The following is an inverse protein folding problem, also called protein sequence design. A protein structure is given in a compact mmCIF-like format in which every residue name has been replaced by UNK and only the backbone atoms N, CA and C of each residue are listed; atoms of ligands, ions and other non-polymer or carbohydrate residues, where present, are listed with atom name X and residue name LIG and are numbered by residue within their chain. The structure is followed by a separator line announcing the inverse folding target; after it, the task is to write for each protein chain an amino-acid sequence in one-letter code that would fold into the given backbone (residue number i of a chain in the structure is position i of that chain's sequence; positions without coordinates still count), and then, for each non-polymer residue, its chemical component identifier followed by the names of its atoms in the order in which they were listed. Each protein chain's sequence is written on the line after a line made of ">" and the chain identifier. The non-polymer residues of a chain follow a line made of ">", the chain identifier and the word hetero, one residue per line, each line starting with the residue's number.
data_IF_414534047447
#
_entry.id   IF_414534047447
#
_cell.length_a   1.000
_cell.length_b   1.000
_cell.length_c   1.000
_cell.angle_alpha   90.00
_cell.angle_beta   90.00
_cell.angle_gamma   90.00
#
_symmetry.space_group_name_H-M   'P 1'
#
loop_
_entity.id
_entity.type
_entity.pdbx_description
1 polymer ?
#
# COMPACT_ATOMS: atom_id res chain seq x y z
N UNK A 1 -24.68 10.14 14.76
CA UNK A 1 -24.73 8.84 13.94
C UNK A 1 -25.19 8.50 12.50
N UNK A 2 -25.22 8.07 11.44
CA UNK A 2 -26.10 8.08 10.56
C UNK A 2 -27.10 6.65 10.83
N UNK A 3 -28.58 7.21 10.46
CA UNK A 3 -29.48 6.25 10.58
C UNK A 3 -29.45 5.29 9.34
N UNK A 4 -29.37 3.89 8.73
CA UNK A 4 -29.09 3.47 7.83
C UNK A 4 -30.91 2.91 7.79
N UNK A 5 -31.81 3.42 7.09
CA UNK A 5 -33.30 2.38 6.85
C UNK A 5 -33.25 1.59 5.27
N UNK A 6 -33.67 0.47 5.45
CA UNK A 6 -34.02 -0.33 3.93
C UNK A 6 -35.37 -0.14 3.69
N UNK A 7 -35.13 -0.18 2.19
CA UNK A 7 -36.41 -0.48 1.46
C UNK A 7 -37.04 -1.75 1.61
N UNK A 8 -35.99 -2.72 1.45
CA UNK A 8 -36.76 -4.34 1.52
C UNK A 8 -35.40 -4.57 2.82
N UNK A 9 -35.98 -6.05 2.82
CA UNK A 9 -35.11 -7.06 4.21
C UNK A 9 -33.69 -7.14 3.43
N UNK A 10 -32.56 -7.08 3.43
CA UNK A 10 -31.46 -6.64 3.82
C UNK A 10 -30.58 -7.66 3.53
N UNK A 11 -30.10 -8.51 2.49
CA UNK A 11 -28.55 -9.20 2.39
C UNK A 11 -27.35 -8.69 2.99
N UNK A 12 -26.63 -9.18 4.12
CA UNK A 12 -25.62 -8.58 4.65
C UNK A 12 -24.33 -9.31 3.27
N UNK A 13 -24.44 -8.32 3.38
CA UNK A 13 -22.51 -8.49 1.91
C UNK A 13 -21.45 -8.91 2.67
N UNK A 14 -21.20 -9.42 4.10
CA UNK A 14 -20.06 -9.48 4.71
C UNK A 14 -20.19 -10.28 5.46
N UNK A 15 -19.18 -11.22 5.86
CA UNK A 15 -19.24 -11.96 7.33
C UNK A 15 -17.63 -11.34 7.66
N UNK A 16 -18.03 -10.88 8.84
CA UNK A 16 -16.68 -10.64 9.55
C UNK A 16 -16.33 -11.34 10.55
N UNK A 17 -15.40 -12.07 10.95
CA UNK A 17 -14.83 -12.60 12.28
C UNK A 17 -14.05 -12.17 12.87
N UNK A 18 -14.54 -12.35 14.06
CA UNK A 18 -13.14 -11.47 15.04
C UNK A 18 -11.72 -12.21 15.56
N UNK A 19 -11.30 -11.56 15.58
CA UNK A 19 -9.94 -12.09 15.67
C UNK A 19 -9.37 -12.70 16.97
N UNK A 20 -10.52 -11.83 18.17
CA UNK A 20 -10.21 -12.39 19.73
C UNK A 20 -11.25 -13.59 19.75
N UNK A 21 -11.90 -14.59 19.04
CA UNK A 21 -12.56 -15.27 18.94
C UNK A 21 -14.19 -15.11 19.23
N UNK A 22 -14.63 -14.26 19.22
CA UNK A 22 -15.73 -14.15 19.66
C UNK A 22 -16.55 -14.49 18.09
N UNK A 23 -17.83 -15.06 18.31
CA UNK A 23 -18.77 -15.39 16.60
C UNK A 23 -18.73 -14.37 15.62
N UNK A 24 -18.27 -14.19 14.68
CA UNK A 24 -18.51 -13.83 13.42
C UNK A 24 -20.02 -12.76 13.19
N UNK A 25 -20.02 -11.84 12.60
CA UNK A 25 -21.04 -11.16 12.36
C UNK A 25 -21.67 -10.53 11.11
N UNK A 26 -22.52 -10.66 11.31
CA UNK A 26 -22.95 -9.98 9.40
C UNK A 26 -22.85 -8.44 9.18
N UNK A 27 -22.21 -8.28 8.08
CA UNK A 27 -21.79 -6.81 7.80
C UNK A 27 -22.30 -6.14 6.50
N UNK A 28 -22.57 -4.98 6.28
CA UNK A 28 -22.79 -4.18 5.14
C UNK A 28 -24.45 -4.91 4.98
N UNK A 29 -24.20 -4.36 3.65
CA UNK A 29 -25.87 -4.76 2.66
C UNK A 29 -25.61 -4.94 1.80
N UNK A 30 -26.11 -5.65 0.56
CA UNK A 30 -26.10 -5.57 -0.49
C UNK A 30 -27.67 -5.65 -1.64
N UNK A 31 -28.37 -5.04 -2.09
CA UNK A 31 -29.28 -4.94 -2.92
C UNK A 31 -29.46 -5.93 -3.68
N UNK A 32 -30.78 -6.29 -3.95
CA UNK A 32 -31.19 -8.06 -4.31
C UNK A 32 -30.80 -8.50 -5.56
N UNK A 33 -30.60 -7.04 -6.71
CA UNK A 33 -30.00 -7.49 -8.11
C UNK A 33 -28.44 -7.13 -7.55
N UNK A 34 -27.15 -7.10 -6.80
CA UNK A 34 -26.29 -7.16 -6.42
C UNK A 34 -25.52 -6.03 -6.49
N UNK A 35 -26.35 -4.85 -7.02
CA UNK A 35 -25.55 -3.86 -7.76
C UNK A 35 -25.11 -2.76 -6.77
N UNK A 36 -25.70 -2.45 -5.75
CA UNK A 36 -25.62 -1.59 -4.98
C UNK A 36 -25.24 -2.16 -3.56
N UNK A 37 -24.27 -1.56 -2.98
CA UNK A 37 -23.45 -1.68 -1.69
C UNK A 37 -23.29 -0.84 -0.79
N UNK A 38 -23.29 -1.25 0.57
CA UNK A 38 -23.02 -0.35 1.75
C UNK A 38 -22.62 -0.87 2.80
N UNK A 39 -21.05 -0.48 3.20
CA UNK A 39 -20.38 -1.28 4.27
C UNK A 39 -19.59 0.17 4.78
N UNK A 40 -19.23 -0.17 6.34
CA UNK A 40 -18.44 0.66 7.13
C UNK A 40 -16.89 -0.29 6.95
N UNK A 41 -16.55 -1.51 6.33
CA UNK A 41 -15.58 -1.64 5.86
C UNK A 41 -14.74 -0.81 5.03
N UNK A 42 -13.54 -0.02 5.58
CA UNK A 42 -13.00 0.35 4.43
C UNK A 42 -11.85 -0.47 3.96
N UNK A 43 -11.20 0.33 2.75
CA UNK A 43 -10.25 -1.03 2.16
C UNK A 43 -10.64 -2.11 1.42
N UNK A 44 -11.86 -2.04 1.42
CA UNK A 44 -12.39 -3.56 0.57
C UNK A 44 -11.83 -3.90 -0.76
N UNK A 45 -11.53 -2.66 -1.59
CA UNK A 45 -10.92 -2.71 -3.04
C UNK A 45 -9.24 -2.67 -2.98
N UNK A 46 -8.79 -2.12 -1.62
CA UNK A 46 -7.10 -2.43 -1.64
C UNK A 46 -6.92 -3.56 -2.22
N UNK A 47 -7.51 -4.90 -1.40
CA UNK A 47 -7.34 -6.34 -2.20
C UNK A 47 -7.34 -6.31 -3.46
N UNK A 48 -6.23 -6.10 -4.27
CA UNK A 48 -6.10 -6.39 -6.13
C UNK A 48 -7.00 -7.54 -6.44
N UNK A 49 -6.97 -9.06 -5.58
CA UNK A 49 -7.63 -9.87 -6.01
C UNK A 49 -9.32 -9.88 -5.73
N UNK A 50 -9.64 -9.30 -4.76
CA UNK A 50 -10.47 -8.93 -4.86
C UNK A 50 -11.52 -8.10 -5.38
N UNK A 51 -10.74 -7.11 -5.91
CA UNK A 51 -11.04 -5.93 -6.46
C UNK A 51 -11.23 -6.14 -8.41
N UNK A 52 -10.48 -7.01 -8.97
CA UNK A 52 -9.69 -7.92 -10.15
C UNK A 52 -11.56 -8.58 -10.17
N UNK A 53 -11.89 -9.49 -9.32
CA UNK A 53 -12.23 -9.99 -9.79
C UNK A 53 -14.34 -9.26 -9.73
N UNK A 54 -14.27 -8.83 -8.61
CA UNK A 54 -15.13 -7.75 -8.92
C UNK A 54 -15.76 -6.94 -10.35
N UNK A 55 -13.98 -6.24 -10.84
CA UNK A 55 -14.14 -5.55 -12.08
C UNK A 55 -14.39 -6.64 -13.04
N UNK A 56 -14.29 -7.95 -12.86
CA UNK A 56 -14.06 -8.92 -14.03
C UNK A 56 -15.81 -9.08 -14.01
N UNK A 57 -16.57 -9.10 -12.93
CA UNK A 57 -17.55 -9.66 -12.72
C UNK A 57 -19.11 -8.57 -13.81
N UNK A 58 -18.15 -7.24 -13.39
CA UNK A 58 -19.27 -6.07 -14.13
C UNK A 58 -18.43 -6.27 -15.44
N UNK A 59 -17.74 -6.45 -16.04
CA UNK A 59 -17.04 -6.07 -17.64
C UNK A 59 -18.15 -7.61 -18.24
N UNK A 60 -18.00 -8.87 -17.46
CA UNK A 60 -18.88 -9.93 -18.28
C UNK A 60 -20.57 -9.05 -18.47
N UNK A 61 -21.12 -8.84 -17.37
CA UNK A 61 -22.38 -8.43 -17.59
C UNK A 61 -22.10 -6.86 -18.77
N UNK A 62 -21.55 -6.34 -19.28
CA UNK A 62 -21.14 -5.52 -20.07
C UNK A 62 -21.06 -6.43 -21.41
N UNK A 63 -20.62 -7.64 -21.40
CA UNK A 63 -20.25 -8.47 -22.41
C UNK A 63 -18.91 -8.32 -22.60
N UNK A 64 -18.17 -7.79 -22.23
CA UNK A 64 -17.06 -7.73 -22.28
C UNK A 64 -16.07 -8.45 -21.77
N UNK A 65 -14.94 -9.09 -21.84
CA UNK A 65 -13.87 -10.01 -21.90
C UNK A 65 -13.27 -9.87 -20.38
N UNK A 66 -12.91 -10.71 -19.50
CA UNK A 66 -11.92 -10.28 -18.48
C UNK A 66 -10.61 -9.86 -19.09
N UNK A 67 -10.36 -8.77 -18.51
CA UNK A 67 -8.55 -8.50 -18.81
C UNK A 67 -7.80 -9.26 -18.50
N UNK A 68 -6.65 -9.84 -19.52
CA UNK A 68 -5.51 -10.66 -19.08
C UNK A 68 -4.44 -10.19 -18.63
N UNK A 69 -3.77 -10.63 -17.58
CA UNK A 69 -2.54 -10.32 -16.98
C UNK A 69 -1.73 -10.77 -16.02
N UNK A 70 -0.98 -10.44 -15.77
CA UNK A 70 -0.32 -10.99 -14.01
C UNK A 70 -0.94 -9.73 -13.27
N UNK A 71 -1.24 -9.98 -12.08
CA UNK A 71 -1.52 -9.83 -10.44
C UNK A 71 0.13 -8.92 -10.30
N UNK A 72 0.04 -7.63 -10.00
CA UNK A 72 1.17 -6.99 -9.53
C UNK A 72 0.73 -7.23 -8.12
N UNK A 73 1.74 -7.42 -7.31
CA UNK A 73 1.45 -7.39 -6.29
C UNK A 73 1.19 -6.16 -5.89
N UNK A 74 0.35 -5.10 -5.43
CA UNK A 74 0.85 -3.61 -5.11
C UNK A 74 1.37 -3.50 -4.06
N UNK A 75 0.88 -4.42 -2.86
CA UNK A 75 2.24 -3.76 -1.60
C UNK A 75 3.90 -3.90 -2.01
N UNK A 76 3.68 -5.20 -3.18
CA UNK A 76 5.46 -4.77 -3.94
C UNK A 76 5.93 -3.77 -4.59
N UNK A 77 4.68 -3.00 -5.25
CA UNK A 77 4.31 -2.09 -5.98
C UNK A 77 4.85 -0.78 -5.16
N UNK A 78 3.70 -0.83 -4.31
CA UNK A 78 4.15 0.66 -3.22
C UNK A 78 5.15 0.40 -2.10
N UNK A 79 5.78 -0.81 -1.79
CA UNK A 79 7.12 -1.00 -1.35
C UNK A 79 8.46 -0.17 -1.94
N UNK A 80 8.43 -0.76 -3.17
CA UNK A 80 9.53 -0.43 -4.40
C UNK A 80 9.18 0.95 -4.79
N UNK A 81 8.23 1.58 -4.23
CA UNK A 81 7.99 3.47 -4.67
C UNK A 81 8.63 4.13 -3.17
N UNK A 82 8.13 3.50 -2.19
CA UNK A 82 8.89 3.96 -0.93
C UNK A 82 10.44 3.53 -0.95
N UNK A 83 10.72 2.49 -1.52
CA UNK A 83 12.33 2.72 -1.37
C UNK A 83 13.64 3.21 -2.30
N UNK A 84 12.35 4.25 -3.68
CA UNK A 84 12.27 4.99 -4.65
C UNK A 84 12.60 6.53 -3.91
N UNK A 85 11.58 6.74 -2.96
CA UNK A 85 11.67 7.55 -2.21
C UNK A 85 12.85 8.14 -1.10
N UNK A 86 12.88 7.09 -0.61
CA UNK A 86 13.87 6.61 0.65
C UNK A 86 15.25 6.87 -0.21
N UNK A 87 15.66 6.63 -1.45
CA UNK A 87 16.84 6.87 -1.97
C UNK A 87 17.16 8.25 -2.28
N UNK A 88 15.52 8.88 -3.43
CA UNK A 88 16.08 10.15 -3.30
C UNK A 88 16.59 11.64 -1.91
N UNK A 89 15.38 10.85 -0.77
CA UNK A 89 15.63 11.53 0.55
C UNK A 89 17.03 11.39 0.98
N UNK A 90 17.54 9.93 1.29
CA UNK A 90 19.22 10.21 1.69
C UNK A 90 20.01 10.69 0.39
N UNK A 91 19.60 11.17 -0.68
CA UNK A 91 20.81 11.55 -1.56
C UNK A 91 20.53 13.20 -1.61
N UNK A 92 19.48 14.12 -1.09
CA UNK A 92 19.41 14.95 -0.97
C UNK A 92 18.73 15.69 0.59
N UNK A 93 18.81 15.20 1.06
CA UNK A 93 18.77 15.25 2.48
C UNK A 93 19.83 15.09 4.10
N UNK A 94 19.99 16.62 4.36
CA UNK A 94 21.56 16.28 5.82
C UNK A 94 20.52 15.40 6.59
N UNK A 95 20.80 13.69 6.50
CA UNK A 95 20.17 12.84 7.41
C UNK A 95 21.38 13.02 9.25
N UNK A 96 22.52 13.39 8.65
CA UNK A 96 23.31 13.99 10.20
C UNK A 96 22.54 14.98 11.17
N UNK A 97 22.33 16.23 10.18
CA UNK A 97 21.74 17.08 11.07
C UNK A 97 20.14 17.01 11.39
N UNK A 98 19.30 16.07 10.38
CA UNK A 98 18.23 15.55 11.02
C UNK A 98 17.81 14.84 12.43
N UNK A 99 18.83 13.49 11.82
CA UNK A 99 19.25 12.84 13.39
C UNK A 99 19.61 13.42 14.58
N UNK A 100 20.66 14.72 14.74
CA UNK A 100 20.83 15.22 15.47
C UNK A 100 19.65 16.21 16.07
N UNK A 101 19.06 16.87 15.28
CA UNK A 101 17.63 17.84 16.12
C UNK A 101 16.78 16.44 16.67
N UNK A 102 16.65 15.53 16.03
CA UNK A 102 15.65 14.62 16.69
C UNK A 102 16.59 13.90 17.97
N UNK A 103 17.93 14.22 18.43
CA UNK A 103 18.69 13.38 19.64
C UNK A 103 18.69 11.87 19.20
N UNK A 104 19.11 11.73 18.21
CA UNK A 104 18.90 10.02 17.53
C UNK A 104 20.08 9.91 17.37
N UNK A 105 20.99 8.80 17.09
CA UNK A 105 22.42 8.27 16.70
C UNK A 105 21.81 7.42 15.15
N UNK A 106 22.28 7.96 14.44
CA UNK A 106 22.07 7.48 12.76
C UNK A 106 22.15 5.78 12.79
N UNK A 107 21.08 5.09 12.59
CA UNK A 107 21.37 3.91 12.29
C UNK A 107 22.97 3.68 11.37
N UNK A 108 23.63 2.83 11.91
CA UNK A 108 25.18 2.29 11.74
C UNK A 108 25.51 1.78 9.79
N UNK A 109 25.56 3.13 9.21
CA UNK A 109 26.07 2.84 8.24
C UNK A 109 27.45 2.13 7.82
N UNK A 110 27.71 0.90 7.00
CA UNK A 110 29.42 1.09 6.57
C UNK A 110 29.97 2.17 6.47
N UNK A 111 31.18 2.57 7.11
CA UNK A 111 31.83 3.66 7.10
C UNK A 111 32.81 3.62 5.60
N UNK A 112 32.18 4.31 4.50
CA UNK A 112 32.80 4.61 3.09
C UNK A 112 34.40 4.93 3.18
N UNK A 113 35.56 3.90 3.08
CA UNK A 113 36.65 4.06 3.54
C UNK A 113 36.70 5.15 2.48
N UNK A 114 37.53 6.74 3.32
CA UNK A 114 37.94 7.54 2.95
C UNK A 114 38.45 7.72 1.50
N UNK A 115 37.72 8.58 0.86
CA UNK A 115 38.97 9.20 -0.37
C UNK A 115 39.70 10.45 0.25
N UNK A 116 40.73 10.11 0.66
CA UNK A 116 41.52 11.22 1.21
C UNK A 116 41.58 12.20 0.41
N UNK A 117 41.05 13.31 0.80
CA UNK A 117 41.09 15.16 0.50
C UNK A 117 42.76 15.31 0.11
N UNK A 118 43.96 14.76 0.27
CA UNK A 118 45.22 15.72 0.10
C UNK A 118 45.81 14.43 -0.91
N UNK A 119 45.42 13.62 -1.53
CA UNK A 119 46.25 13.36 -2.53
C UNK A 119 46.97 14.34 -3.26
N UNK A 120 48.06 14.86 -3.40
CA UNK A 120 48.51 15.72 -4.43
C UNK A 120 49.69 15.00 -5.94
N UNK A 121 49.01 15.21 -6.88
CA UNK A 121 49.65 14.64 -7.87
C UNK A 121 51.09 14.39 -7.77
N UNK A 122 51.45 13.50 -8.04
CA UNK A 122 53.41 13.37 -7.90
C UNK A 122 53.79 14.29 -9.08
N UNK A 123 54.56 14.88 -8.99
CA UNK A 123 55.67 15.79 -9.83
C UNK A 123 56.46 14.77 -10.80
N UNK A 124 56.25 15.04 -12.38
CA UNK A 124 57.19 13.89 -12.98
C UNK A 124 58.53 14.60 -12.95
N UNK A 125 59.17 13.59 -12.61
CA UNK A 125 60.96 13.16 -12.37
C UNK A 125 61.61 13.64 -13.66
N UNK A 126 62.52 14.23 -14.16
CA UNK A 126 63.71 14.45 -14.90
C UNK A 126 63.85 13.41 -15.86
#
# INVERSE_FOLDING_TARGET
>A
MGRTSWCDEPRSLLWLESAGGEAGYPEGAVSRDGKVWGTYVHGIFDSWAFRRRWLDGLRREKGLPPLEGQVRDMYAVREEAFDRLAALLRQHVDWERVYHFLALEPPGVPRRRGRDPQAVPGEPGA
#
